data_IF_355906975347
#
_entry.id   IF_355906975347
#
_cell.length_a   1.000
_cell.length_b   1.000
_cell.length_c   1.000
_cell.angle_alpha   90.00
_cell.angle_beta   90.00
_cell.angle_gamma   90.00
#
_symmetry.space_group_name_H-M   'P 1'
#
loop_
_entity.id
_entity.type
_entity.pdbx_description
1 polymer ?
#
# COMPACT_ATOMS: atom_id res chain seq x y z
N UNK A 1 -6.10 0.27 18.59
CA UNK A 1 -6.12 -0.22 17.22
C UNK A 1 -4.81 0.06 16.65
N UNK A 2 -4.03 -0.99 16.03
CA UNK A 2 -2.82 -0.87 15.65
C UNK A 2 -2.75 0.44 14.75
N UNK A 3 -1.46 0.63 14.31
CA UNK A 3 -0.67 1.95 13.44
C UNK A 3 0.42 1.34 13.01
N UNK A 4 0.26 1.78 11.28
CA UNK A 4 1.62 1.71 10.46
C UNK A 4 2.12 3.32 10.50
N UNK A 5 3.27 3.52 10.52
CA UNK A 5 4.18 4.44 10.13
C UNK A 5 4.63 4.58 8.85
N UNK A 6 4.43 5.89 7.94
CA UNK A 6 5.06 5.54 6.63
C UNK A 6 5.98 6.68 7.12
N UNK A 7 6.94 6.57 6.11
CA UNK A 7 8.05 7.29 5.79
C UNK A 7 7.65 8.91 5.22
N UNK A 8 8.33 9.57 4.50
CA UNK A 8 8.05 10.92 4.17
C UNK A 8 7.84 10.39 2.74
N UNK A 9 9.13 9.63 2.40
CA UNK A 9 9.77 8.87 0.83
C UNK A 9 8.88 8.31 0.27
N UNK A 10 8.05 7.35 1.27
CA UNK A 10 7.16 6.22 1.12
C UNK A 10 5.66 6.73 0.47
N UNK A 11 5.07 7.49 0.91
CA UNK A 11 3.92 8.62 0.73
C UNK A 11 4.39 8.91 -0.42
N UNK A 12 5.12 9.87 -0.80
CA UNK A 12 5.79 10.44 -2.28
C UNK A 12 5.89 9.79 -3.11
N UNK A 13 6.16 8.58 -2.84
CA UNK A 13 6.35 7.23 -3.67
C UNK A 13 5.01 6.65 -3.80
N UNK A 14 4.46 6.45 -3.28
CA UNK A 14 3.25 5.90 -3.22
C UNK A 14 2.34 6.86 -3.57
N UNK A 15 2.54 7.90 -3.73
CA UNK A 15 0.93 9.03 -4.64
C UNK A 15 1.77 9.15 -5.73
N UNK A 16 2.52 9.53 -6.13
CA UNK A 16 3.15 9.48 -7.37
C UNK A 16 2.73 8.17 -8.29
N UNK A 17 2.89 7.03 -8.25
CA UNK A 17 2.44 5.79 -8.45
C UNK A 17 1.32 5.62 -8.66
N UNK A 18 0.12 6.11 -7.76
CA UNK A 18 -1.17 6.02 -7.88
C UNK A 18 -1.31 6.81 -8.94
N UNK A 19 -1.03 7.86 -9.12
CA UNK A 19 -1.71 9.07 -9.83
C UNK A 19 -0.83 8.68 -11.12
N UNK A 20 0.36 8.32 -11.26
CA UNK A 20 0.87 7.93 -12.41
C UNK A 20 0.23 6.54 -13.35
N UNK A 21 -0.48 6.10 -12.50
CA UNK A 21 -1.15 4.42 -13.18
C UNK A 21 -2.65 4.79 -13.16
N UNK A 22 -3.01 6.25 -12.57
CA UNK A 22 -5.09 6.21 -13.02
C UNK A 22 -4.99 6.27 -14.69
N UNK A 23 -6.04 6.15 -15.23
CA UNK A 23 -7.31 5.28 -14.46
C UNK A 23 -7.23 3.56 -14.19
N UNK A 24 -6.21 3.49 -14.12
CA UNK A 24 -5.23 1.86 -13.66
C UNK A 24 -5.24 1.68 -12.23
N UNK A 25 -5.22 0.31 -11.83
CA UNK A 25 -4.70 0.90 -9.93
C UNK A 25 -3.54 0.09 -10.37
N UNK A 26 -2.23 1.20 -9.68
CA UNK A 26 -1.41 0.99 -8.83
C UNK A 26 -0.98 -0.12 -8.30
N UNK A 27 0.15 -0.36 -7.83
CA UNK A 27 0.44 -1.67 -6.69
C UNK A 27 1.93 -1.49 -6.52
N UNK A 28 2.04 -2.32 -5.57
CA UNK A 28 3.42 -2.25 -5.11
C UNK A 28 3.77 -3.03 -3.49
N UNK A 29 5.00 -3.08 -2.86
CA UNK A 29 5.52 -3.26 -1.90
C UNK A 29 6.20 -2.05 -1.02
N UNK A 30 5.48 -2.46 0.07
CA UNK A 30 5.88 -2.20 1.37
C UNK A 30 7.06 -2.65 2.18
N UNK A 31 8.38 -1.82 2.40
CA UNK A 31 9.98 -2.24 2.85
C UNK A 31 9.74 -1.39 4.20
N UNK A 32 10.44 -2.43 5.21
CA UNK A 32 10.22 -1.85 6.68
C UNK A 32 10.46 -2.64 7.86
N UNK A 33 10.48 -2.23 9.07
CA UNK A 33 10.61 -3.03 10.46
C UNK A 33 9.09 -3.48 10.69
N UNK A 34 9.07 -4.77 11.31
CA UNK A 34 7.63 -4.45 11.89
C UNK A 34 7.83 -5.00 13.22
N UNK A 35 8.97 -4.77 13.94
CA UNK A 35 8.87 -4.79 15.68
C UNK A 35 7.85 -4.53 16.66
N UNK A 36 7.33 -4.04 17.13
CA UNK A 36 6.81 -3.47 18.35
C UNK A 36 5.90 -2.55 17.38
N UNK A 37 6.00 -1.66 16.20
CA UNK A 37 5.17 -0.87 15.12
C UNK A 37 5.72 -1.07 14.48
N UNK A 38 4.33 -1.15 12.99
CA UNK A 38 5.07 -1.71 11.67
C UNK A 38 5.48 -0.61 11.07
N UNK A 39 6.50 -0.15 10.32
CA UNK A 39 7.10 1.19 9.89
C UNK A 39 7.19 0.82 8.25
N UNK A 40 7.28 1.64 7.48
CA UNK A 40 7.31 1.18 6.43
C UNK A 40 8.51 2.69 5.75
N UNK A 41 9.72 2.26 5.38
CA UNK A 41 10.66 2.85 5.29
C UNK A 41 10.66 3.28 3.75
N UNK A 42 10.75 2.40 3.02
CA UNK A 42 10.53 2.51 1.32
C UNK A 42 9.80 1.54 0.66
N UNK A 43 9.52 1.80 -0.23
CA UNK A 43 8.43 1.71 -1.28
C UNK A 43 9.21 1.14 -2.87
N UNK A 44 8.17 -0.28 -2.85
CA UNK A 44 8.55 -0.33 -4.37
C UNK A 44 7.42 -0.72 -5.38
N UNK A 45 7.45 -0.16 -6.16
CA UNK A 45 6.54 0.32 -7.38
C UNK A 45 7.20 -0.98 -8.01
N UNK A 46 5.41 -2.05 -7.89
CA UNK A 46 5.29 -3.11 -8.85
C UNK A 46 4.17 -2.78 -10.09
N UNK A 47 4.99 -3.59 -11.11
CA UNK A 47 3.82 -3.65 -12.27
C UNK A 47 2.84 -4.32 -12.25
N UNK A 48 1.45 -4.03 -12.54
CA UNK A 48 0.21 -4.36 -12.67
C UNK A 48 -0.03 -5.18 -13.37
N UNK A 49 -0.11 -6.87 -13.61
CA UNK A 49 0.07 -7.79 -14.49
C UNK A 49 -1.92 -7.81 -14.99
N UNK A 50 -2.39 -6.95 -14.34
CA UNK A 50 -3.80 -7.12 -14.35
C UNK A 50 -4.03 -5.93 -15.34
N UNK A 51 -5.36 -5.78 -16.50
CA UNK A 51 -5.45 -4.62 -17.39
C UNK A 51 -6.71 -4.14 -17.59
N UNK A 52 -7.47 -4.83 -16.03
CA UNK A 52 -8.74 -4.20 -15.78
C UNK A 52 -8.53 -2.50 -14.62
N UNK A 53 -9.54 -1.75 -14.88
CA UNK A 53 -9.21 -1.14 -14.13
C UNK A 53 -10.01 -1.15 -12.41
N UNK A 54 -10.39 -2.41 -11.92
CA UNK A 54 -10.83 -2.73 -10.84
C UNK A 54 -10.31 -3.65 -10.16
N UNK A 55 -8.89 -4.32 -10.20
CA UNK A 55 -8.13 -5.14 -9.97
C UNK A 55 -6.73 -5.09 -10.31
N UNK A 56 -5.48 -5.71 -9.39
CA UNK A 56 -4.38 -5.76 -9.16
C UNK A 56 -3.81 -6.98 -9.37
N UNK A 57 -2.63 -7.57 -10.07
CA UNK A 57 -1.86 -8.78 -9.96
C UNK A 57 -0.69 -8.37 -9.87
N UNK A 58 -0.04 -8.27 -8.83
CA UNK A 58 1.55 -7.89 -8.57
C UNK A 58 2.26 -8.79 -9.12
N UNK A 59 3.19 -8.47 -10.13
CA UNK A 59 4.46 -9.09 -11.22
C UNK A 59 5.51 -9.84 -9.66
N UNK A 60 5.12 -11.33 -9.91
CA UNK A 60 6.57 -12.31 -9.35
C UNK A 60 7.59 -11.32 -9.17
N UNK A 61 8.11 -11.43 -10.27
CA UNK A 61 9.57 -10.57 -10.74
C UNK A 61 9.93 -9.45 -9.64
N UNK A 62 8.84 -8.12 -9.61
CA UNK A 62 8.59 -7.41 -8.44
C UNK A 62 8.76 -7.51 -7.27
N UNK A 63 8.07 -8.75 -6.84
CA UNK A 63 8.45 -9.30 -5.36
C UNK A 63 9.54 -9.83 -5.15
N UNK A 64 10.22 -10.59 -6.00
CA UNK A 64 11.33 -11.34 -5.73
C UNK A 64 12.52 -9.98 -5.65
N UNK A 65 12.30 -8.94 -6.72
CA UNK A 65 13.26 -7.75 -6.70
C UNK A 65 13.08 -6.94 -5.33
N UNK A 66 11.78 -6.82 -4.66
CA UNK A 66 11.65 -5.83 -3.25
C UNK A 66 11.90 -6.86 -2.29
N UNK A 67 12.00 -8.14 -2.31
CA UNK A 67 12.74 -9.34 -1.43
C UNK A 67 14.11 -8.51 -0.97
N UNK A 68 15.00 -9.07 -2.35
CA UNK A 68 16.40 -8.53 -2.60
C UNK A 68 16.75 -7.55 -1.78
N UNK A 69 16.12 -6.48 -2.09
CA UNK A 69 15.99 -4.86 -1.61
C UNK A 69 15.68 -4.74 -0.37
N UNK A 70 15.06 -5.38 0.12
CA UNK A 70 14.60 -5.49 1.58
C UNK A 70 15.70 -6.26 1.88
N UNK A 71 16.21 -7.55 2.25
CA UNK A 71 17.45 -7.90 2.63
C UNK A 71 18.86 -7.59 2.55
N UNK A 72 19.15 -7.12 1.57
CA UNK A 72 19.98 -6.16 1.43
C UNK A 72 20.29 -4.62 1.96
N UNK A 73 19.37 -4.23 2.88
CA UNK A 73 19.25 -2.89 3.66
C UNK A 73 18.92 -3.83 5.09
N UNK A 74 18.86 -4.73 5.17
CA UNK A 74 18.61 -5.55 7.05
C UNK A 74 17.28 -5.08 7.33
N UNK A 75 16.41 -5.18 6.34
CA UNK A 75 14.72 -5.02 6.23
C UNK A 75 14.06 -5.93 6.15
N UNK A 76 13.10 -5.90 5.71
CA UNK A 76 11.47 -6.73 5.25
C UNK A 76 10.45 -6.04 4.53
N UNK A 77 9.83 -6.76 3.52
CA UNK A 77 8.52 -6.57 3.27
C UNK A 77 7.75 -6.85 4.53
N UNK A 78 6.40 -5.92 4.61
CA UNK A 78 5.88 -5.65 5.96
C UNK A 78 4.32 -5.38 5.12
N UNK A 79 4.23 -5.63 4.05
CA UNK A 79 2.71 -5.14 3.14
C UNK A 79 2.69 -4.67 2.15
N UNK A 80 2.00 -4.61 1.27
CA UNK A 80 1.63 -4.05 -0.09
C UNK A 80 0.72 -2.51 -0.13
N UNK A 81 0.86 -1.99 -1.12
CA UNK A 81 -0.23 -1.27 -1.41
C UNK A 81 -0.74 -1.18 -2.76
N UNK A 82 -1.71 -0.46 -3.16
CA UNK A 82 -2.76 -0.66 -4.02
C UNK A 82 -3.45 0.46 -4.62
N UNK A 83 -3.98 1.10 -5.36
CA UNK A 83 -5.07 2.63 -5.73
C UNK A 83 -6.74 1.71 -5.82
N UNK A 84 -7.17 2.22 -5.79
CA UNK A 84 -8.51 2.30 -5.94
C UNK A 84 -8.99 3.54 -6.56
N UNK A 85 -8.81 3.62 -8.40
CA UNK A 85 -9.48 4.81 -9.41
C UNK A 85 -10.74 4.88 -8.96
N UNK A 86 -11.28 5.77 -8.44
CA UNK A 86 -12.84 6.32 -8.47
C UNK A 86 -13.52 5.86 -7.60
N UNK A 87 -12.87 5.07 -6.96
CA UNK A 87 -13.36 4.02 -5.35
C UNK A 87 -13.01 4.61 -4.11
N UNK A 88 -13.48 4.15 -3.11
CA UNK A 88 -13.07 4.48 -1.81
C UNK A 88 -12.22 3.76 -1.73
N UNK A 89 -11.09 4.59 -0.30
CA UNK A 89 -10.29 3.41 0.15
C UNK A 89 -10.62 2.39 1.11
N UNK A 90 -11.27 1.25 0.42
CA UNK A 90 -11.82 0.60 1.25
C UNK A 90 -11.62 -0.90 0.15
N UNK A 91 -11.29 -2.26 1.59
CA UNK A 91 -11.10 -3.41 0.97
C UNK A 91 -12.25 -3.77 -0.07
N UNK A 92 -12.03 -4.47 -1.25
CA UNK A 92 -13.18 -5.30 -1.80
C UNK A 92 -12.95 -6.28 -1.61
N UNK A 93 -13.95 -7.43 -2.00
CA UNK A 93 -13.63 -8.90 -1.33
C UNK A 93 -13.04 -9.26 -2.14
N UNK A 94 -12.26 -9.32 -3.00
CA UNK A 94 -10.88 -9.68 -3.84
C UNK A 94 -9.63 -9.15 -3.05
N UNK A 95 -9.57 -7.98 -2.31
CA UNK A 95 -8.35 -7.38 -1.78
C UNK A 95 -8.32 -8.27 -0.28
N UNK A 96 -9.83 -8.49 0.25
CA UNK A 96 -9.56 -9.37 1.38
C UNK A 96 -9.88 -10.75 1.12
N UNK A 97 -9.70 -11.83 0.09
CA UNK A 97 -9.75 -12.70 -0.29
C UNK A 97 -7.68 -13.18 -0.86
N UNK A 98 -7.42 -11.69 -0.78
CA UNK A 98 -6.02 -11.68 -1.11
C UNK A 98 -4.41 -11.43 -0.23
N UNK A 99 -5.28 -10.87 0.76
CA UNK A 99 -4.79 -10.68 2.13
C UNK A 99 -4.10 -11.85 2.72
N UNK A 100 -2.65 -11.01 2.91
CA UNK A 100 -1.37 -11.24 3.66
C UNK A 100 -1.53 -11.17 5.39
N UNK A 101 -1.61 -12.70 6.17
CA UNK A 101 -1.55 -12.72 7.54
C UNK A 101 -0.18 -12.30 7.83
N UNK A 102 -0.25 -11.09 8.61
CA UNK A 102 0.67 -10.20 9.30
C UNK A 102 1.36 -9.10 8.32
N UNK A 103 0.89 -8.69 7.51
CA UNK A 103 1.07 -7.56 6.60
C UNK A 103 -0.01 -6.26 6.55
N UNK A 104 0.34 -5.53 6.52
CA UNK A 104 -0.59 -4.25 6.20
C UNK A 104 -0.79 -3.87 5.00
N UNK A 105 -2.14 -3.11 4.67
CA UNK A 105 -2.40 -3.35 3.33
C UNK A 105 -3.16 -1.65 3.20
N UNK A 106 -2.32 -0.98 2.15
CA UNK A 106 -2.59 0.14 2.22
C UNK A 106 -3.75 0.50 0.86
N UNK A 107 -4.41 0.96 0.63
CA UNK A 107 -5.67 1.70 -0.42
C UNK A 107 -5.52 3.30 -0.06
N UNK A 108 -4.98 3.62 -1.23
CA UNK A 108 -5.31 4.98 -2.02
C UNK A 108 -6.26 5.15 -3.01
N UNK A 109 -7.52 5.98 -2.13
CA UNK A 109 -8.30 6.21 -3.53
C UNK A 109 -7.62 7.65 -4.04
N UNK A 110 -7.51 7.25 -5.85
CA UNK A 110 -7.58 8.12 -6.68
C UNK A 110 -8.84 8.68 -7.35
N UNK A 111 -8.84 9.89 -7.07
CA UNK A 111 -10.23 10.22 -7.95
C UNK A 111 -9.91 11.32 -8.98
N UNK A 112 -10.50 11.01 -10.36
CA UNK A 112 -10.18 12.18 -11.88
C UNK A 112 -11.33 12.02 -12.58
N UNK A 113 -11.11 12.40 -13.85
CA UNK A 113 -12.13 12.71 -14.89
C UNK A 113 -11.80 11.72 -16.32
N UNK A 114 -11.43 10.43 -15.27
CA UNK A 114 -10.94 9.57 -16.81
C UNK A 114 -9.68 9.38 -17.34
N UNK A 115 -8.75 10.76 -16.96
CA UNK A 115 -7.84 11.23 -17.99
C UNK A 115 -6.65 11.52 -16.89
N UNK A 116 -6.83 12.05 -15.43
CA UNK A 116 -5.72 12.50 -14.74
C UNK A 116 -6.94 12.29 -13.61
N UNK A 117 -6.10 12.32 -11.92
CA UNK A 117 -6.42 11.43 -11.20
C UNK A 117 -5.32 12.40 -9.89
N UNK A 118 -5.61 12.62 -8.60
CA UNK A 118 -5.23 12.70 -7.65
C UNK A 118 -5.61 12.23 -6.25
N UNK A 119 -4.72 11.58 -5.24
CA UNK A 119 -5.10 10.80 -4.45
C UNK A 119 -5.67 11.94 -3.48
N UNK A 120 -7.17 11.44 -3.36
CA UNK A 120 -7.72 11.83 -2.01
C UNK A 120 -8.13 11.14 -0.78
N UNK A 121 -7.42 10.47 -0.51
CA UNK A 121 -7.67 9.10 1.16
C UNK A 121 -6.66 8.15 0.37
N UNK A 122 -6.19 7.49 1.58
CA UNK A 122 -5.28 6.74 2.32
C UNK A 122 -5.36 6.19 3.71
N UNK A 123 -5.91 4.86 2.95
CA UNK A 123 -5.90 3.84 4.25
C UNK A 123 -5.31 2.60 4.40
N UNK A 124 -5.09 1.90 5.56
CA UNK A 124 -4.56 1.02 5.77
C UNK A 124 -4.93 -0.07 6.80
N UNK A 125 -4.83 -1.45 5.90
CA UNK A 125 -5.86 -2.66 6.96
C UNK A 125 -4.94 -3.66 7.08
N UNK A 126 -4.90 -4.65 8.00
CA UNK A 126 -3.76 -5.86 8.79
C UNK A 126 -5.25 -6.73 8.45
N UNK A 127 -4.47 -7.73 8.48
CA UNK A 127 -4.39 -9.45 8.66
C UNK A 127 -4.07 -9.70 9.56
N UNK A 128 -4.50 -10.28 10.61
CA UNK A 128 -3.10 -10.80 12.51
C UNK A 128 -3.03 -12.08 11.59
N UNK A 129 -1.87 -12.54 11.94
CA UNK A 129 -1.16 -13.45 11.75
C UNK A 129 -1.89 -14.76 12.40
N UNK A 130 -2.09 -14.41 13.47
CA UNK A 130 -3.48 -15.72 14.13
C UNK A 130 -4.85 -15.36 14.19
N UNK A 131 -4.75 -14.81 13.23
CA UNK A 131 -6.51 -14.42 12.68
C UNK A 131 -7.72 -15.34 11.89
N UNK A 132 -8.10 -16.27 13.11
CA UNK A 132 -8.74 -17.17 12.93
C UNK A 132 -10.02 -17.05 11.55
N UNK A 133 -10.41 -15.64 11.01
CA UNK A 133 -11.66 -15.21 9.77
C UNK A 133 -10.24 -14.19 9.11
N UNK A 134 -10.84 -14.22 7.70
CA UNK A 134 -10.24 -13.18 6.63
C UNK A 134 -10.70 -12.00 7.47
N UNK A 135 -10.58 -11.46 8.24
CA UNK A 135 -11.22 -10.15 8.45
C UNK A 135 -10.28 -9.18 8.52
N UNK A 136 -10.03 -8.48 7.05
CA UNK A 136 -9.30 -6.78 7.34
C UNK A 136 -9.54 -5.98 7.97
N UNK A 137 -8.98 -5.22 9.29
CA UNK A 137 -8.99 -4.41 10.50
C UNK A 137 -8.80 -3.44 10.00
N UNK A 138 -9.35 -2.02 10.01
CA UNK A 138 -8.46 -0.26 9.49
C UNK A 138 -7.28 -0.52 11.03
N UNK A 139 -6.18 -0.06 10.26
CA UNK A 139 -4.81 0.64 11.42
C UNK A 139 -5.02 1.81 11.14
N UNK A 140 -4.66 2.83 11.96
CA UNK A 140 -4.10 4.16 11.81
C UNK A 140 -2.84 4.28 11.14
N UNK A 141 -2.77 5.32 10.33
CA UNK A 141 -1.76 5.12 9.43
C UNK A 141 -1.16 7.12 10.52
N UNK A 142 0.36 6.63 10.79
CA UNK A 142 1.02 7.69 11.42
C UNK A 142 1.89 8.26 10.68
N UNK A 143 2.58 9.37 10.76
CA UNK A 143 3.22 9.70 9.74
C UNK A 143 4.35 10.44 10.61
N UNK A 144 5.65 10.53 10.13
CA UNK A 144 7.14 10.63 10.93
C UNK A 144 7.30 11.85 11.95
N UNK A 145 7.31 12.21 13.03
CA UNK A 145 6.52 13.17 13.57
C UNK A 145 7.70 14.74 12.99
N UNK A 146 8.26 14.50 12.06
CA UNK A 146 9.18 16.20 12.11
C UNK A 146 8.75 16.30 10.21
N UNK A 147 7.38 15.77 9.68
CA UNK A 147 6.88 15.74 8.15
C UNK A 147 5.36 16.34 8.69
N UNK A 148 5.12 17.42 8.24
CA UNK A 148 3.70 17.73 7.87
C UNK A 148 2.97 16.60 7.09
N UNK A 149 1.64 16.55 7.25
CA UNK A 149 0.79 15.47 6.41
C UNK A 149 0.68 15.92 5.25
N UNK A 150 1.34 14.77 4.24
CA UNK A 150 1.36 15.24 2.77
C UNK A 150 0.27 14.96 2.14
N UNK A 151 -1.20 15.42 2.91
CA UNK A 151 -2.35 14.95 2.33
C UNK A 151 -2.15 16.36 2.60
N UNK A 152 -1.77 17.45 2.55
CA UNK A 152 -2.26 18.95 3.01
C UNK A 152 -1.35 19.43 1.39
N UNK A 153 -1.39 19.11 0.49
CA UNK A 153 -0.63 19.50 -0.35
C UNK A 153 -1.36 19.08 -2.01
#
# INVERSE_FOLDING_TARGET
MSSLTLSPEAVVDMRVACEDAYPREACGLLLGRSAEERRVLRVVVARNLDTSASRFVLDPVDFVRADGLARDAGIEIVGVFHSHPDQPARPSPEDVAAAQPGWSHVIASVLGDGAAGCVADMTSWALPKDATQRLLTEERIEWDADQRDPRSY
#
